data_IF_405701048574
#
_entry.id   IF_405701048574
#
_cell.length_a   1.000
_cell.length_b   1.000
_cell.length_c   1.000
_cell.angle_alpha   90.00
_cell.angle_beta   90.00
_cell.angle_gamma   90.00
#
_symmetry.space_group_name_H-M   'P 1'
#
loop_
_entity.id
_entity.type
_entity.pdbx_description
1 polymer ?
#
# COMPACT_ATOMS: atom_id res chain seq x y z
N UNK A 1 43.91 -2.83 17.86
CA UNK A 1 43.96 -2.65 16.30
C UNK A 1 43.41 -3.90 15.74
N UNK A 2 41.81 -2.91 15.35
CA UNK A 2 40.64 -3.95 14.55
C UNK A 2 39.93 -2.93 13.46
N UNK A 3 40.75 -1.84 12.87
CA UNK A 3 40.10 -1.04 12.17
C UNK A 3 40.72 -0.73 10.74
N UNK A 4 41.38 -1.73 10.21
CA UNK A 4 41.97 -2.09 9.28
C UNK A 4 41.59 -2.97 8.12
N UNK A 5 40.97 -3.92 8.35
CA UNK A 5 40.07 -4.83 7.44
C UNK A 5 38.89 -4.37 6.95
N UNK A 6 38.23 -3.22 7.24
CA UNK A 6 36.74 -2.79 6.23
C UNK A 6 36.71 -1.72 5.16
N UNK A 7 38.45 -1.44 4.47
CA UNK A 7 38.53 -0.57 3.26
C UNK A 7 39.46 -1.26 2.34
N UNK A 8 39.18 -2.35 2.05
CA UNK A 8 39.43 -3.26 1.08
C UNK A 8 38.25 -3.89 0.40
N UNK A 9 37.18 -2.86 0.08
CA UNK A 9 36.56 -3.35 -1.25
C UNK A 9 35.62 -2.51 -2.43
N UNK A 10 37.10 -2.21 -2.88
CA UNK A 10 37.04 -1.55 -4.55
C UNK A 10 38.52 -2.25 -5.16
N UNK A 11 38.26 -3.86 -4.81
CA UNK A 11 39.47 -4.55 -5.69
C UNK A 11 38.80 -5.73 -5.78
N UNK A 12 38.85 -5.69 -7.36
CA UNK A 12 38.45 -7.15 -8.11
C UNK A 12 39.59 -8.22 -7.52
N UNK A 13 38.95 -9.42 -7.88
CA UNK A 13 40.09 -10.55 -7.70
C UNK A 13 41.37 -10.62 -5.94
N UNK A 14 40.69 -10.94 -5.05
CA UNK A 14 41.12 -12.15 -4.48
C UNK A 14 40.11 -12.80 -3.17
N UNK A 15 39.84 -14.01 -4.36
CA UNK A 15 38.84 -14.81 -3.77
C UNK A 15 40.07 -15.83 -3.08
N UNK A 16 40.06 -16.09 -1.72
CA UNK A 16 41.19 -17.27 -1.18
C UNK A 16 40.10 -18.30 -1.34
N UNK A 17 40.04 -19.29 -2.09
CA UNK A 17 38.75 -19.90 -1.74
C UNK A 17 38.64 -21.11 -0.94
N UNK A 18 37.57 -20.49 0.17
CA UNK A 18 37.42 -20.94 1.67
C UNK A 18 37.05 -22.96 1.29
N UNK A 19 37.63 -23.88 2.17
CA UNK A 19 37.24 -24.87 2.42
C UNK A 19 35.87 -25.51 1.82
N UNK A 20 35.41 -25.97 1.05
CA UNK A 20 34.59 -26.72 0.35
C UNK A 20 34.07 -28.07 1.07
N UNK A 21 33.13 -28.58 2.19
CA UNK A 21 33.24 -30.13 3.00
C UNK A 21 31.77 -30.45 2.26
N UNK A 22 32.00 -31.52 2.44
CA UNK A 22 30.58 -32.24 2.00
C UNK A 22 30.43 -32.68 3.10
N UNK A 23 29.11 -32.65 3.39
CA UNK A 23 28.32 -32.82 4.92
C UNK A 23 26.81 -33.70 4.88
N UNK A 24 26.64 -34.82 5.68
CA UNK A 24 25.52 -35.23 5.63
C UNK A 24 24.47 -34.57 5.70
N UNK A 25 23.08 -34.54 4.95
CA UNK A 25 21.54 -33.93 4.95
C UNK A 25 21.42 -33.96 6.23
N UNK A 26 21.39 -34.79 7.14
CA UNK A 26 20.77 -35.15 8.81
C UNK A 26 21.36 -34.24 9.78
N UNK A 27 22.45 -33.81 8.98
CA UNK A 27 23.13 -33.22 10.18
C UNK A 27 22.76 -31.52 9.51
N UNK A 28 22.15 -31.25 9.01
CA UNK A 28 22.16 -29.99 8.44
C UNK A 28 20.47 -29.42 8.68
N UNK A 29 20.61 -27.97 10.23
CA UNK A 29 19.52 -27.82 10.28
C UNK A 29 18.54 -26.38 9.48
N UNK A 30 17.92 -25.88 8.88
CA UNK A 30 17.59 -24.07 8.74
C UNK A 30 17.80 -23.55 9.23
N UNK A 31 18.25 -22.35 9.57
CA UNK A 31 18.71 -21.02 10.46
C UNK A 31 17.19 -20.47 10.23
N UNK A 32 16.53 -19.66 11.24
CA UNK A 32 15.87 -18.91 11.26
C UNK A 32 15.47 -17.79 10.57
N UNK A 33 17.39 -16.73 10.58
CA UNK A 33 17.31 -15.95 9.52
C UNK A 33 16.68 -15.94 8.09
N UNK A 34 17.32 -16.57 7.44
CA UNK A 34 17.30 -16.69 6.48
C UNK A 34 15.48 -17.27 5.43
N UNK A 35 14.69 -17.56 6.81
CA UNK A 35 13.63 -18.25 6.47
C UNK A 35 13.01 -16.42 6.84
N UNK A 36 13.01 -15.95 7.91
CA UNK A 36 12.27 -14.47 7.73
C UNK A 36 12.78 -13.61 6.82
N UNK A 37 13.74 -13.46 6.81
CA UNK A 37 14.07 -12.55 5.52
C UNK A 37 13.89 -12.91 3.53
N UNK A 38 13.36 -14.06 3.99
CA UNK A 38 13.10 -14.31 2.17
C UNK A 38 11.85 -14.79 2.09
N UNK A 39 11.20 -15.62 3.15
CA UNK A 39 9.69 -15.97 2.95
C UNK A 39 9.66 -16.75 1.85
N UNK A 40 10.33 -17.76 1.81
CA UNK A 40 10.12 -18.38 -0.02
C UNK A 40 9.07 -18.73 0.04
N UNK A 41 8.22 -19.45 -1.34
CA UNK A 41 7.18 -19.95 -1.98
C UNK A 41 7.37 -21.64 -2.23
N UNK A 42 6.44 -22.54 -1.96
CA UNK A 42 6.76 -23.89 -2.39
C UNK A 42 7.10 -24.31 -4.30
N UNK A 43 6.24 -22.91 -5.03
CA UNK A 43 6.61 -22.96 -6.42
C UNK A 43 8.24 -22.59 -6.76
N UNK A 44 8.77 -22.15 -5.91
CA UNK A 44 10.45 -21.57 -6.29
C UNK A 44 11.25 -23.08 -5.83
N UNK A 45 10.51 -24.46 -5.11
CA UNK A 45 11.59 -25.13 -4.85
C UNK A 45 11.41 -26.73 -6.00
N UNK A 46 10.33 -26.30 -6.85
CA UNK A 46 10.22 -27.44 -7.44
C UNK A 46 11.23 -27.04 -8.92
N UNK A 47 11.40 -25.86 -9.27
CA UNK A 47 12.61 -25.10 -10.18
C UNK A 47 13.59 -25.62 -10.26
N UNK A 48 14.47 -25.58 -8.76
CA UNK A 48 15.43 -25.53 -8.04
C UNK A 48 15.54 -27.02 -8.18
N UNK A 49 14.84 -27.93 -7.48
CA UNK A 49 14.83 -29.25 -7.46
C UNK A 49 15.28 -30.30 -9.01
N UNK A 50 14.51 -29.25 -10.10
CA UNK A 50 14.86 -29.65 -11.69
C UNK A 50 16.32 -29.22 -11.89
N UNK A 51 16.42 -28.47 -11.63
CA UNK A 51 18.28 -27.99 -11.86
C UNK A 51 19.19 -28.88 -10.88
N UNK A 52 18.96 -29.27 -9.63
CA UNK A 52 19.76 -30.29 -8.93
C UNK A 52 20.01 -31.13 -9.36
N UNK A 53 18.93 -31.92 -10.21
CA UNK A 53 18.50 -32.92 -10.35
C UNK A 53 19.60 -33.20 -12.08
N UNK A 54 19.28 -32.16 -13.13
CA UNK A 54 20.41 -32.23 -14.22
C UNK A 54 21.49 -31.47 -14.15
N UNK A 55 22.16 -31.05 -13.46
CA UNK A 55 23.26 -30.51 -12.83
C UNK A 55 23.86 -30.76 -12.09
N UNK A 56 23.60 -31.34 -10.72
CA UNK A 56 24.34 -30.84 -9.45
C UNK A 56 24.34 -29.61 -8.71
N UNK A 57 25.20 -30.40 -7.64
CA UNK A 57 25.52 -28.52 -6.92
C UNK A 57 26.05 -27.51 -7.21
N UNK A 58 25.63 -26.49 -7.91
CA UNK A 58 26.79 -26.08 -8.32
C UNK A 58 27.26 -24.77 -7.88
N UNK A 59 26.39 -24.24 -6.72
CA UNK A 59 26.92 -23.24 -5.81
C UNK A 59 26.53 -24.26 -3.94
N UNK A 60 27.69 -23.96 -3.23
CA UNK A 60 27.64 -24.60 -2.15
C UNK A 60 26.74 -23.61 -1.28
N UNK A 61 26.10 -24.46 -0.05
CA UNK A 61 25.29 -23.92 1.31
C UNK A 61 26.37 -23.62 2.10
N UNK A 62 25.98 -22.24 2.62
CA UNK A 62 26.35 -21.88 3.71
C UNK A 62 25.89 -22.33 5.42
N UNK A 63 27.33 -22.85 6.32
CA UNK A 63 26.76 -23.31 7.19
C UNK A 63 27.33 -22.44 8.33
N UNK A 64 26.79 -22.75 9.65
CA UNK A 64 27.99 -22.38 10.88
C UNK A 64 27.61 -23.64 12.13
N UNK A 65 28.56 -23.89 12.49
CA UNK A 65 28.56 -24.99 13.42
C UNK A 65 27.51 -24.50 14.44
N UNK A 66 26.84 -25.60 14.90
CA UNK A 66 25.68 -25.64 15.70
C UNK A 66 25.63 -27.46 16.89
N UNK A 67 25.81 -26.94 17.87
CA UNK A 67 25.78 -28.29 18.25
C UNK A 67 26.44 -29.49 18.10
N UNK A 68 25.47 -30.65 17.78
CA UNK A 68 26.15 -31.68 17.17
C UNK A 68 26.17 -31.81 15.63
N UNK A 69 25.57 -30.54 15.17
CA UNK A 69 25.60 -30.52 13.42
C UNK A 69 25.65 -29.27 12.62
N UNK A 70 25.42 -28.59 11.76
CA UNK A 70 25.17 -27.00 11.32
C UNK A 70 23.93 -26.76 10.96
N UNK A 71 24.13 -25.29 11.39
CA UNK A 71 22.67 -24.55 11.00
C UNK A 71 23.10 -23.77 9.91
N UNK A 72 22.25 -23.81 8.81
CA UNK A 72 22.29 -23.50 7.35
C UNK A 72 21.73 -21.75 7.32
N UNK A 73 22.78 -20.96 6.78
CA UNK A 73 23.11 -19.28 6.75
C UNK A 73 22.56 -19.15 5.78
N UNK A 74 22.75 -20.07 4.55
CA UNK A 74 22.28 -19.59 3.25
C UNK A 74 22.25 -20.68 2.22
N UNK A 75 21.25 -20.98 1.45
CA UNK A 75 21.07 -22.26 0.66
C UNK A 75 19.62 -22.86 1.36
N UNK A 76 18.87 -22.71 1.84
CA UNK A 76 17.49 -23.32 2.73
C UNK A 76 17.07 -24.06 1.48
N UNK A 77 16.68 -23.70 0.28
CA UNK A 77 16.09 -23.65 -0.47
C UNK A 77 16.61 -25.22 -0.71
N UNK A 78 17.93 -24.82 -1.07
CA UNK A 78 18.92 -25.95 -1.64
C UNK A 78 18.78 -27.43 -0.79
N UNK A 79 19.08 -26.93 0.53
CA UNK A 79 18.74 -28.09 1.42
C UNK A 79 17.11 -29.17 1.56
N UNK A 80 16.61 -27.91 1.27
CA UNK A 80 15.44 -28.45 1.19
C UNK A 80 14.90 -29.26 -0.22
N UNK A 81 15.26 -28.44 -0.99
CA UNK A 81 15.47 -29.12 -3.20
C UNK A 81 15.87 -30.65 -2.73
N UNK A 82 16.91 -30.49 -2.38
CA UNK A 82 18.06 -32.01 -2.03
C UNK A 82 18.01 -33.13 -1.16
N UNK A 83 16.53 -32.80 0.08
CA UNK A 83 16.04 -34.01 0.86
C UNK A 83 14.75 -34.45 0.09
N UNK A 84 13.94 -33.40 -0.97
CA UNK A 84 13.09 -34.13 -1.80
C UNK A 84 13.62 -34.94 -2.38
N UNK A 85 14.92 -34.71 -3.47
CA UNK A 85 15.70 -35.53 -3.95
C UNK A 85 16.22 -37.05 -3.33
N UNK A 86 16.10 -37.04 -2.13
CA UNK A 86 16.60 -38.28 -1.75
C UNK A 86 17.99 -37.40 -1.57
N UNK A 87 18.64 -36.68 -1.73
CA UNK A 87 20.13 -36.55 -1.69
C UNK A 87 20.61 -37.36 0.18
N UNK A 88 22.02 -37.81 0.22
CA UNK A 88 22.79 -37.98 1.04
C UNK A 88 23.42 -37.18 1.67
N UNK A 89 24.36 -36.09 0.71
CA UNK A 89 24.83 -34.90 1.35
C UNK A 89 24.83 -33.35 0.21
N UNK A 90 25.85 -32.65 0.99
CA UNK A 90 25.28 -31.96 0.09
C UNK A 90 26.66 -30.58 0.39
N UNK A 91 27.39 -30.18 -0.31
CA UNK A 91 28.78 -28.96 -0.50
C UNK A 91 28.32 -28.00 0.48
N UNK A 92 29.18 -27.78 1.39
CA UNK A 92 28.77 -26.51 1.79
C UNK A 92 30.08 -25.95 2.84
N UNK A 93 30.06 -24.48 2.68
CA UNK A 93 31.22 -23.71 3.39
C UNK A 93 30.49 -23.27 4.81
N UNK A 94 31.68 -23.91 5.59
CA UNK A 94 31.25 -23.44 6.90
C UNK A 94 32.16 -22.41 7.63
N UNK A 95 31.56 -21.58 8.22
CA UNK A 95 31.37 -20.45 8.83
C UNK A 95 31.26 -20.03 10.49
N UNK A 96 32.09 -19.04 11.11
CA UNK A 96 32.09 -18.78 12.41
C UNK A 96 31.96 -17.30 12.64
N UNK A 97 30.51 -16.85 12.73
CA UNK A 97 30.00 -15.22 12.96
C UNK A 97 30.33 -15.30 14.18
N UNK A 98 31.16 -14.18 14.54
CA UNK A 98 31.25 -13.60 16.07
C UNK A 98 30.29 -13.14 16.72
N UNK A 99 29.40 -12.45 16.09
CA UNK A 99 28.07 -12.32 16.72
C UNK A 99 26.99 -12.34 16.00
N UNK A 100 25.88 -11.95 16.03
CA UNK A 100 24.65 -11.56 15.63
C UNK A 100 24.39 -10.75 14.58
N UNK A 101 25.52 -10.01 14.36
CA UNK A 101 25.51 -8.72 13.56
C UNK A 101 26.21 -9.44 12.72
N UNK A 102 26.97 -10.18 12.58
CA UNK A 102 27.96 -10.70 11.92
C UNK A 102 27.31 -11.82 10.67
N UNK A 103 26.45 -12.80 11.36
CA UNK A 103 25.70 -13.35 10.90
C UNK A 103 24.68 -13.23 10.23
N UNK A 104 23.74 -12.51 10.76
CA UNK A 104 22.68 -11.43 9.25
C UNK A 104 23.61 -10.79 8.30
N UNK A 105 25.05 -10.14 8.55
CA UNK A 105 25.19 -10.02 7.10
C UNK A 105 26.44 -11.11 6.54
N UNK A 106 26.10 -11.94 7.10
CA UNK A 106 26.72 -13.20 6.26
C UNK A 106 25.73 -13.49 5.08
N UNK A 107 24.49 -13.81 5.53
CA UNK A 107 23.34 -14.21 5.19
C UNK A 107 22.84 -13.19 4.28
N UNK A 108 23.02 -12.24 4.19
CA UNK A 108 22.52 -10.78 3.09
C UNK A 108 23.78 -11.11 1.67
N UNK A 109 25.02 -10.99 2.43
CA UNK A 109 26.25 -10.97 1.08
C UNK A 109 26.32 -12.33 0.50
N UNK A 110 25.85 -13.58 1.02
CA UNK A 110 25.94 -14.66 0.65
C UNK A 110 24.95 -15.14 -0.35
N UNK A 111 23.47 -14.27 -0.20
CA UNK A 111 22.36 -14.28 -1.05
C UNK A 111 21.94 -12.80 -2.44
N UNK A 112 23.38 -12.19 -2.43
CA UNK A 112 23.44 -10.95 -2.72
C UNK A 112 22.80 -11.26 -4.39
N UNK A 113 23.68 -12.58 -5.07
CA UNK A 113 23.45 -12.52 -6.53
C UNK A 113 21.76 -13.18 -7.07
N UNK A 114 21.25 -13.28 -5.60
CA UNK A 114 19.66 -13.85 -6.13
C UNK A 114 18.45 -12.85 -7.06
N UNK A 115 18.08 -13.60 -7.56
CA UNK A 115 16.92 -12.79 -7.89
C UNK A 115 15.56 -12.78 -6.45
N UNK A 116 15.28 -11.37 -6.10
CA UNK A 116 14.84 -10.57 -4.95
C UNK A 116 13.46 -9.93 -5.69
N UNK A 117 12.36 -10.12 -5.25
CA UNK A 117 11.00 -9.23 -4.85
C UNK A 117 11.83 -8.01 -4.40
N UNK A 118 10.42 -7.13 -4.80
CA UNK A 118 10.79 -5.60 -3.96
C UNK A 118 10.55 -5.75 -2.38
N UNK A 119 9.65 -6.85 -1.72
CA UNK A 119 9.42 -6.73 -0.24
C UNK A 119 11.02 -7.47 0.34
N UNK A 120 11.64 -8.58 -0.57
CA UNK A 120 12.63 -9.51 -0.10
C UNK A 120 13.92 -8.09 0.30
N UNK A 121 13.87 -7.37 -0.86
CA UNK A 121 15.10 -6.60 -1.06
C UNK A 121 14.91 -5.35 0.51
N UNK A 122 13.48 -4.89 0.19
CA UNK A 122 13.08 -4.14 2.27
C UNK A 122 13.37 -4.66 2.67
N UNK A 123 13.30 -5.63 3.46
CA UNK A 123 13.41 -6.67 4.57
C UNK A 123 15.10 -7.03 4.98
N UNK A 124 16.06 -6.90 3.52
CA UNK A 124 17.50 -6.92 3.74
C UNK A 124 17.68 -5.62 4.00
N UNK A 125 17.20 -4.79 3.25
CA UNK A 125 17.42 -2.86 3.65
C UNK A 125 17.45 -2.80 5.32
N UNK A 126 16.28 -3.27 5.73
CA UNK A 126 15.99 -3.20 7.33
C UNK A 126 16.53 -3.83 8.27
N UNK A 127 17.30 -4.71 7.81
CA UNK A 127 18.49 -5.34 8.22
C UNK A 127 19.86 -4.89 8.37
N UNK A 128 20.17 -4.36 7.48
CA UNK A 128 21.46 -3.55 6.99
C UNK A 128 21.55 -2.28 7.99
N UNK A 129 20.16 -1.60 7.74
CA UNK A 129 19.85 -0.41 8.37
C UNK A 129 20.10 -0.53 9.86
N UNK A 130 19.38 -1.63 10.64
CA UNK A 130 19.78 -1.65 11.96
C UNK A 130 21.44 -2.11 12.17
N UNK A 131 22.05 -3.08 11.75
CA UNK A 131 23.18 -3.62 11.80
C UNK A 131 23.99 -2.30 11.55
N UNK A 132 24.10 -1.15 10.61
CA UNK A 132 24.98 0.18 10.22
C UNK A 132 24.46 1.23 11.51
N UNK A 133 23.55 1.52 12.09
CA UNK A 133 23.19 1.72 13.59
C UNK A 133 23.86 1.28 14.35
N UNK A 134 23.27 0.35 14.68
CA UNK A 134 24.49 -0.94 15.64
C UNK A 134 26.18 -0.53 16.23
N UNK A 135 26.51 -0.31 15.08
CA UNK A 135 28.44 -0.32 14.76
C UNK A 135 28.26 1.10 14.93
N UNK A 136 27.28 2.31 14.48
CA UNK A 136 27.65 3.18 14.79
C UNK A 136 27.40 3.90 15.66
N UNK A 137 26.81 3.15 16.49
CA UNK A 137 26.33 3.51 18.13
C UNK A 137 27.62 2.94 18.96
N UNK A 138 27.89 1.40 18.74
CA UNK A 138 28.84 1.08 19.39
C UNK A 138 30.48 2.24 18.81
N UNK A 139 30.65 2.91 17.71
CA UNK A 139 31.72 3.92 17.32
C UNK A 139 32.29 5.12 18.34
N UNK A 140 30.49 5.44 18.16
CA UNK A 140 30.47 6.62 19.34
C UNK A 140 30.81 6.40 20.66
N UNK A 141 29.79 5.53 21.66
CA UNK A 141 30.51 5.34 22.62
C UNK A 141 32.20 5.12 22.88
N UNK A 142 32.53 3.75 22.30
CA UNK A 142 34.09 3.67 21.79
C UNK A 142 34.92 5.44 21.92
N UNK A 143 34.18 6.17 21.42
CA UNK A 143 34.92 7.16 20.91
C UNK A 143 34.59 8.53 22.42
N UNK A 144 33.47 8.55 22.64
CA UNK A 144 33.01 9.39 24.36
C UNK A 144 34.69 8.45 25.32
N UNK A 145 34.50 6.70 25.59
CA UNK A 145 35.48 6.60 25.98
C UNK A 145 37.01 7.01 25.81
N UNK A 146 37.33 7.07 24.86
CA UNK A 146 38.61 7.73 24.28
C UNK A 146 39.06 8.81 24.44
N UNK A 147 37.97 9.98 25.00
CA UNK A 147 38.34 11.59 24.77
C UNK A 147 37.72 11.51 26.58
N UNK A 148 38.22 10.61 27.38
CA UNK A 148 37.87 11.06 28.68
C UNK A 148 39.71 10.82 29.09
N UNK A 149 40.67 10.39 28.54
CA UNK A 149 41.90 9.94 28.34
C UNK A 149 42.99 11.74 29.26
N UNK A 150 43.13 11.51 30.14
CA UNK A 150 43.40 13.45 30.59
C UNK A 150 44.56 13.59 29.27
N UNK A 151 44.38 15.02 29.01
CA UNK A 151 45.08 15.66 28.06
C UNK A 151 46.44 16.14 28.96
N UNK A 152 47.90 14.90 28.22
CA UNK A 152 48.89 15.74 29.16
C UNK A 152 49.10 17.76 28.40
N UNK A 153 49.03 17.97 29.51
CA UNK A 153 49.05 19.74 29.58
C UNK A 153 50.44 20.36 28.73
N UNK A 154 50.39 20.82 27.96
CA UNK A 154 51.70 21.29 27.00
C UNK A 154 51.71 22.73 26.61
N UNK A 155 51.92 23.23 27.53
CA UNK A 155 51.69 25.04 27.08
C UNK A 155 52.75 25.37 26.32
N UNK A 156 52.04 26.26 25.48
CA UNK A 156 52.61 26.93 24.38
C UNK A 156 52.01 28.16 23.89
N UNK A 157 52.97 29.10 23.89
CA UNK A 157 52.58 31.03 24.12
C UNK A 157 51.51 31.58 23.01
N UNK A 158 50.86 32.56 23.59
CA UNK A 158 50.59 33.92 22.87
C UNK A 158 50.17 33.68 21.77
N UNK A 159 48.41 34.12 21.77
CA UNK A 159 48.20 35.65 21.36
C UNK A 159 46.94 35.48 21.36
N UNK A 160 46.32 36.70 21.43
CA UNK A 160 44.72 37.65 20.95
C UNK A 160 43.66 37.45 21.78
N UNK A 161 43.98 38.45 22.58
CA UNK A 161 43.13 39.68 22.70
C UNK A 161 41.53 39.41 22.70
N UNK A 162 40.84 39.38 23.47
CA UNK A 162 39.50 40.61 23.98
C UNK A 162 37.93 40.07 23.58
N UNK A 163 37.43 39.88 24.94
CA UNK A 163 35.86 39.84 24.63
C UNK A 163 35.77 39.79 26.44
N UNK A 164 35.40 41.39 26.51
CA UNK A 164 34.63 41.72 27.70
C UNK A 164 32.99 40.87 27.28
N UNK A 165 32.13 40.46 28.74
CA UNK A 165 31.50 39.89 28.62
C UNK A 165 29.93 40.95 29.38
N UNK A 166 29.16 41.20 29.42
CA UNK A 166 27.86 40.12 29.76
C UNK A 166 26.92 39.84 28.88
N UNK A 167 26.29 38.90 29.44
CA UNK A 167 24.61 38.07 30.11
C UNK A 167 23.64 38.89 29.63
N UNK A 168 22.40 38.40 29.00
CA UNK A 168 21.73 36.86 29.42
C UNK A 168 20.34 36.69 28.49
N UNK A 169 20.24 35.51 27.89
CA UNK A 169 19.23 35.65 27.27
C UNK A 169 18.71 34.06 27.23
N UNK A 170 18.01 33.30 28.02
CA UNK A 170 17.85 31.79 28.02
C UNK A 170 16.66 31.83 26.83
N UNK A 171 17.33 30.87 25.48
CA UNK A 171 16.33 30.58 24.92
C UNK A 171 16.82 28.99 24.60
N UNK A 172 16.56 27.94 25.07
CA UNK A 172 16.59 26.63 24.95
C UNK A 172 15.76 26.67 23.00
N UNK A 173 17.17 26.37 22.32
CA UNK A 173 17.17 26.25 20.49
C UNK A 173 17.16 24.59 20.52
N UNK A 174 15.77 23.95 20.70
CA UNK A 174 15.95 22.99 20.05
C UNK A 174 15.20 23.16 18.42
N UNK A 175 16.10 23.90 17.24
CA UNK A 175 15.19 23.51 16.00
C UNK A 175 15.95 22.99 15.23
N UNK A 176 15.34 21.54 15.02
CA UNK A 176 15.94 20.89 13.89
C UNK A 176 17.04 20.78 13.09
N UNK A 177 17.60 20.60 12.81
CA UNK A 177 18.66 20.52 11.94
C UNK A 177 18.36 19.88 10.66
N UNK A 178 17.60 20.44 9.74
CA UNK A 178 16.91 19.76 8.29
C UNK A 178 18.12 18.67 7.71
N UNK A 179 17.82 17.73 8.08
CA UNK A 179 18.82 16.62 7.97
C UNK A 179 19.38 16.52 6.83
N UNK A 180 20.80 16.72 6.52
CA UNK A 180 21.78 15.91 5.78
C UNK A 180 21.89 14.63 5.44
N UNK A 181 21.52 14.01 4.74
CA UNK A 181 21.73 12.32 3.87
C UNK A 181 22.44 11.67 4.95
N UNK A 182 22.00 10.86 5.68
CA UNK A 182 23.04 9.69 6.51
C UNK A 182 23.62 9.15 5.42
N UNK A 183 25.00 8.85 5.49
CA UNK A 183 26.14 8.49 4.43
C UNK A 183 25.84 6.78 4.59
N UNK A 184 24.64 6.46 5.06
CA UNK A 184 24.49 4.58 5.58
C UNK A 184 23.66 4.86 3.93
N UNK A 185 22.44 5.37 3.92
CA UNK A 185 21.17 5.11 2.73
C UNK A 185 21.79 4.61 1.10
N UNK A 186 23.05 5.87 0.69
CA UNK A 186 23.35 5.08 -0.24
C UNK A 186 24.07 3.69 -0.15
N UNK A 187 25.13 3.11 0.96
CA UNK A 187 25.34 1.61 0.79
C UNK A 187 24.23 1.39 1.24
N UNK A 188 23.10 1.06 1.50
CA UNK A 188 22.56 0.30 1.77
C UNK A 188 21.58 -0.15 0.39
N UNK A 189 21.48 0.95 -0.04
CA UNK A 189 20.95 1.00 -1.72
C UNK A 189 21.59 0.46 -2.78
N UNK A 190 22.90 -0.04 -2.31
CA UNK A 190 24.16 -0.15 -3.20
C UNK A 190 23.61 -1.63 -3.02
N UNK A 191 23.86 -2.21 -1.70
CA UNK A 191 23.85 -3.62 -1.03
C UNK A 191 22.96 -4.29 -1.61
N UNK A 192 21.89 -4.10 -1.67
CA UNK A 192 20.53 -4.33 -1.80
C UNK A 192 19.68 -4.34 -3.10
N UNK A 193 20.67 -3.82 -3.96
CA UNK A 193 20.55 -3.63 -5.38
C UNK A 193 19.64 -2.53 -6.15
N UNK A 194 19.32 -1.66 -5.51
CA UNK A 194 18.09 -0.68 -5.63
C UNK A 194 18.71 0.43 -6.18
N UNK A 195 19.44 0.49 -7.07
CA UNK A 195 19.82 1.71 -8.26
C UNK A 195 20.43 3.18 -7.45
N UNK A 196 20.21 4.02 -7.54
CA UNK A 196 20.56 5.86 -7.20
C UNK A 196 19.50 6.04 -5.82
N UNK A 197 21.01 6.88 -4.73
CA UNK A 197 19.86 7.05 -3.49
C UNK A 197 18.27 8.08 -3.48
N UNK A 198 17.61 8.00 -4.62
CA UNK A 198 16.45 8.63 -4.83
C UNK A 198 15.36 7.95 -4.88
N UNK A 199 15.89 6.58 -5.65
CA UNK A 199 14.80 5.54 -5.94
C UNK A 199 14.91 4.37 -4.69
N UNK A 200 16.08 4.41 -3.95
CA UNK A 200 15.88 3.76 -2.25
C UNK A 200 15.23 4.96 -1.67
N UNK A 201 14.89 5.91 -1.30
CA UNK A 201 14.15 6.95 -0.62
C UNK A 201 12.75 6.34 -1.45
N UNK A 202 12.20 6.36 -2.40
CA UNK A 202 11.29 6.24 -2.76
C UNK A 202 10.69 4.94 -2.10
N UNK A 203 11.18 3.70 -2.92
CA UNK A 203 11.28 2.35 -1.99
C UNK A 203 10.85 2.73 -0.70
N UNK A 204 11.93 2.82 0.19
CA UNK A 204 11.62 3.27 1.71
C UNK A 204 10.28 4.19 2.35
N UNK A 205 10.10 4.85 1.42
CA UNK A 205 8.24 5.44 1.60
C UNK A 205 7.39 4.85 1.53
N UNK A 206 6.92 3.94 0.14
CA UNK A 206 6.43 2.79 0.24
C UNK A 206 6.24 1.75 1.24
N UNK A 207 7.85 1.24 1.50
CA UNK A 207 7.56 0.07 2.15
C UNK A 207 6.92 0.66 3.99
N UNK A 208 7.15 1.35 3.96
CA UNK A 208 7.18 2.28 5.34
C UNK A 208 5.71 2.52 5.65
N UNK A 209 5.26 3.22 4.49
CA UNK A 209 3.62 3.19 4.68
C UNK A 209 2.81 2.02 4.45
N UNK A 210 3.25 1.16 3.91
CA UNK A 210 2.67 -0.39 3.75
C UNK A 210 2.53 -1.45 4.91
N UNK A 211 3.76 -1.05 6.03
CA UNK A 211 3.86 -1.10 7.48
C UNK A 211 3.32 -0.26 8.40
N UNK A 212 3.25 0.95 7.98
CA UNK A 212 2.19 1.52 8.55
C UNK A 212 0.67 1.33 8.67
N UNK A 213 0.13 0.36 8.05
CA UNK A 213 -1.14 0.10 7.40
C UNK A 213 -1.45 0.38 6.52
N UNK A 214 -0.96 1.39 5.62
CA UNK A 214 -1.92 2.11 4.52
C UNK A 214 -2.09 0.91 3.25
N UNK A 215 -3.45 0.88 2.74
CA UNK A 215 -4.00 -0.66 2.63
C UNK A 215 -3.22 -0.64 1.06
N UNK A 216 -3.60 0.81 0.16
CA UNK A 216 -2.96 0.86 -0.95
C UNK A 216 -1.22 0.82 -1.08
N UNK A 217 -0.45 1.03 0.07
CA UNK A 217 0.95 0.58 -0.03
C UNK A 217 1.20 -0.98 0.22
N UNK A 218 0.31 -1.54 0.82
CA UNK A 218 -0.03 -2.81 0.60
C UNK A 218 -0.49 -3.44 -1.00
N UNK A 219 -1.22 -3.28 -1.50
CA UNK A 219 -1.47 -3.72 -2.56
C UNK A 219 -0.26 -3.66 -3.56
N UNK A 220 0.39 -2.12 -3.52
CA UNK A 220 1.05 -1.95 -4.55
C UNK A 220 2.86 -2.57 -4.66
N UNK A 221 3.05 -3.59 -3.25
CA UNK A 221 4.22 -4.21 -2.75
C UNK A 221 3.79 -5.08 -3.33
N UNK A 222 2.62 -5.55 -3.42
CA UNK A 222 2.09 -7.31 -4.00
C UNK A 222 2.50 -6.90 -5.63
N UNK A 223 2.15 -5.81 -6.49
CA UNK A 223 2.61 -5.21 -7.75
C UNK A 223 3.68 -5.09 -8.06
N UNK A 224 4.66 -4.20 -6.81
CA UNK A 224 5.98 -4.40 -7.54
C UNK A 224 6.90 -5.36 -6.97
N UNK A 225 5.99 -6.47 -5.93
CA UNK A 225 6.97 -7.76 -6.26
C UNK A 225 6.29 -8.91 -7.20
N UNK A 226 5.43 -8.52 -8.20
CA UNK A 226 4.78 -9.04 -8.94
C UNK A 226 5.66 -8.57 -10.82
N UNK A 227 6.46 -7.34 -10.15
CA UNK A 227 7.14 -6.11 -11.24
C UNK A 227 6.16 -5.56 -12.44
N UNK A 228 5.29 -5.78 -12.04
CA UNK A 228 3.59 -5.42 -12.71
C UNK A 228 3.79 -3.46 -12.37
N UNK A 229 4.11 -2.79 -11.74
CA UNK A 229 4.45 -1.42 -11.18
C UNK A 229 6.11 -1.19 -11.03
N UNK A 230 6.49 0.33 -10.60
CA UNK A 230 7.41 0.51 -10.72
C UNK A 230 7.83 1.38 -9.47
N UNK A 231 8.82 1.30 -8.67
CA UNK A 231 8.70 2.23 -7.42
C UNK A 231 8.25 3.60 -7.85
N UNK A 232 9.01 4.43 -8.52
CA UNK A 232 8.36 5.59 -8.85
C UNK A 232 6.87 5.88 -8.94
N UNK A 233 6.43 5.25 -9.69
CA UNK A 233 4.62 4.78 -9.96
C UNK A 233 3.95 4.35 -8.56
N UNK A 234 4.66 3.63 -7.59
CA UNK A 234 3.91 3.55 -6.03
C UNK A 234 4.21 4.51 -5.80
N UNK A 235 5.68 5.27 -5.59
CA UNK A 235 5.60 6.51 -5.00
C UNK A 235 5.01 7.33 -5.22
N UNK A 236 4.79 8.13 -6.57
CA UNK A 236 3.84 8.61 -6.94
C UNK A 236 2.96 8.98 -6.32
N UNK A 237 1.89 7.90 -6.67
CA UNK A 237 0.65 7.25 -6.44
C UNK A 237 0.29 7.74 -4.55
N UNK A 238 1.26 7.08 -3.77
CA UNK A 238 1.64 7.24 -2.58
C UNK A 238 1.82 9.58 -2.41
N UNK A 239 2.33 9.94 -2.78
CA UNK A 239 2.41 11.51 -2.66
C UNK A 239 1.00 11.64 -2.60
N UNK A 240 0.55 11.55 -4.14
CA UNK A 240 -1.09 12.53 -4.71
C UNK A 240 -2.18 12.03 -3.76
N UNK A 241 -1.69 11.15 -2.44
CA UNK A 241 -2.96 10.49 -2.29
C UNK A 241 -3.44 11.83 -0.71
N UNK A 242 -1.96 12.50 -0.75
CA UNK A 242 -2.31 13.77 0.54
C UNK A 242 -2.54 15.29 -0.56
N UNK A 243 -2.80 15.30 -1.54
CA UNK A 243 -3.18 16.62 -2.15
C UNK A 243 -4.47 17.13 -2.00
N UNK A 244 -5.71 16.61 -1.71
CA UNK A 244 -7.05 16.72 -0.68
C UNK A 244 -6.80 17.46 0.43
N UNK A 245 -5.84 16.62 1.15
CA UNK A 245 -5.50 17.33 2.12
C UNK A 245 -5.05 18.85 2.50
N UNK A 246 -4.35 19.43 1.22
CA UNK A 246 -3.66 20.68 1.45
C UNK A 246 -4.52 21.74 0.59
N UNK A 247 -4.27 21.39 -0.67
CA UNK A 247 -4.79 22.10 -1.90
C UNK A 247 -5.92 21.69 -2.68
N UNK A 248 -7.23 21.42 -1.72
CA UNK A 248 -8.37 20.66 -2.38
C UNK A 248 -9.13 22.46 -2.41
N UNK A 249 -9.45 22.21 -3.83
CA UNK A 249 -10.53 23.63 -4.14
C UNK A 249 -11.85 23.18 -4.61
N UNK A 250 -12.59 22.95 -3.81
CA UNK A 250 -14.36 22.73 -3.97
C UNK A 250 -14.71 23.32 -4.95
N UNK A 251 -15.46 22.61 -5.89
CA UNK A 251 -16.50 23.39 -6.91
C UNK A 251 -17.99 24.07 -6.46
N UNK A 252 -17.98 25.22 -6.76
CA UNK A 252 -18.58 25.89 -6.33
C UNK A 252 -20.78 25.64 -7.17
N UNK A 253 -20.51 25.06 -8.10
CA UNK A 253 -21.24 24.64 -8.71
C UNK A 253 -21.94 22.98 -8.59
N UNK A 254 -23.36 22.80 -9.31
CA UNK A 254 -24.12 21.80 -9.07
C UNK A 254 -23.38 21.04 -10.76
N UNK A 255 -22.39 21.27 -11.29
CA UNK A 255 -22.26 20.46 -12.23
C UNK A 255 -20.54 19.83 -12.02
N UNK A 256 -20.75 18.61 -11.32
CA UNK A 256 -19.07 17.77 -11.03
C UNK A 256 -18.38 17.37 -11.84
N UNK A 257 -17.86 17.73 -12.93
CA UNK A 257 -16.72 16.90 -14.21
C UNK A 257 -15.51 16.83 -13.41
N UNK A 258 -15.29 15.92 -13.31
CA UNK A 258 -13.78 15.57 -12.49
C UNK A 258 -13.25 14.03 -13.25
N UNK A 259 -11.82 14.31 -13.65
CA UNK A 259 -11.30 13.03 -14.26
C UNK A 259 -10.90 12.11 -13.34
N UNK A 260 -10.65 10.67 -13.73
CA UNK A 260 -10.13 9.94 -12.89
C UNK A 260 -8.29 10.16 -12.57
N UNK A 261 -8.24 10.42 -10.87
CA UNK A 261 -6.93 10.80 -10.18
C UNK A 261 -7.31 9.02 -9.66
N UNK A 262 -5.84 8.74 -10.62
CA UNK A 262 -5.73 6.95 -10.12
C UNK A 262 -4.77 6.94 -8.57
N UNK A 263 -4.65 8.27 -7.87
CA UNK A 263 -4.29 7.94 -6.72
C UNK A 263 -5.35 7.56 -5.79
N UNK A 264 -6.45 7.96 -6.02
CA UNK A 264 -7.95 7.34 -4.69
C UNK A 264 -8.32 6.25 -5.70
N UNK A 265 -8.49 5.06 -4.94
CA UNK A 265 -9.05 3.69 -5.37
C UNK A 265 -8.25 2.73 -5.76
N UNK A 266 -8.26 1.85 -6.11
CA UNK A 266 -7.63 0.40 -7.16
C UNK A 266 -8.35 0.29 -8.15
N UNK A 267 -7.66 -0.12 -8.98
CA UNK A 267 -8.57 -0.21 -10.73
C UNK A 267 -9.65 -0.74 -10.38
N UNK A 268 -10.28 -0.69 -10.95
CA UNK A 268 -12.06 -1.24 -10.96
C UNK A 268 -13.34 -0.90 -11.51
N UNK A 269 -14.11 -1.61 -12.07
CA UNK A 269 -14.84 -1.23 -12.81
C UNK A 269 -15.98 -0.21 -12.21
N UNK A 270 -16.62 0.82 -13.05
CA UNK A 270 -17.66 1.69 -12.51
C UNK A 270 -16.85 2.36 -11.45
N UNK A 271 -15.31 2.97 -11.29
CA UNK A 271 -14.44 3.89 -9.51
C UNK A 271 -15.08 4.88 -10.26
N UNK A 272 -15.02 5.36 -8.95
CA UNK A 272 -15.62 6.96 -8.98
C UNK A 272 -14.95 8.34 -8.75
N UNK A 273 -14.64 9.22 -9.89
CA UNK A 273 -13.59 10.31 -9.64
C UNK A 273 -13.56 10.93 -8.34
N UNK A 274 -12.02 10.78 -7.75
CA UNK A 274 -12.04 11.25 -6.13
C UNK A 274 -13.03 12.40 -5.60
N UNK A 275 -12.72 13.32 -7.15
CA UNK A 275 -13.23 14.69 -6.95
C UNK A 275 -14.57 14.84 -6.12
N UNK A 276 -16.02 14.04 -6.61
CA UNK A 276 -16.93 13.77 -6.67
C UNK A 276 -16.90 13.61 -5.08
N UNK A 277 -16.52 12.19 -4.72
CA UNK A 277 -16.67 11.97 -3.15
C UNK A 277 -15.99 13.55 -1.99
N UNK A 278 -14.66 14.35 -2.63
CA UNK A 278 -13.93 15.12 -1.92
C UNK A 278 -14.98 16.35 -1.67
N UNK A 279 -15.51 16.26 -2.50
CA UNK A 279 -17.02 17.61 -2.78
C UNK A 279 -18.06 17.22 -1.85
N UNK A 280 -18.17 15.91 -2.11
CA UNK A 280 -19.52 15.13 -1.06
C UNK A 280 -19.22 15.78 0.14
N UNK A 281 -17.64 15.07 0.82
CA UNK A 281 -17.43 15.36 1.78
C UNK A 281 -17.16 16.55 2.45
N UNK A 282 -16.96 17.79 1.34
CA UNK A 282 -16.63 18.81 2.16
C UNK A 282 -18.11 19.96 2.23
N UNK A 283 -18.76 19.36 1.45
CA UNK A 283 -20.41 20.36 1.48
C UNK A 283 -21.19 19.54 2.48
N UNK A 284 -20.78 18.27 2.96
CA UNK A 284 -21.91 17.19 3.59
C UNK A 284 -21.40 16.83 5.08
N UNK A 285 -20.19 17.04 5.51
CA UNK A 285 -19.76 16.27 6.44
C UNK A 285 -17.86 16.99 7.13
N UNK A 286 -17.73 17.18 8.35
CA UNK A 286 -16.79 17.67 8.81
C UNK A 286 -15.92 16.71 9.08
N UNK A 287 -14.56 17.34 9.68
CA UNK A 287 -13.23 16.62 9.75
C UNK A 287 -13.06 15.55 11.17
N UNK A 288 -13.50 14.65 10.74
CA UNK A 288 -13.92 13.46 12.16
C UNK A 288 -14.72 12.50 11.98
N UNK A 289 -15.66 13.44 11.10
CA UNK A 289 -17.02 12.44 10.80
C UNK A 289 -16.84 11.42 10.47
N UNK A 290 -17.78 10.27 10.53
CA UNK A 290 -17.82 8.74 10.05
C UNK A 290 -18.81 8.79 8.82
N UNK A 291 -17.85 9.00 7.52
CA UNK A 291 -18.57 7.94 6.66
C UNK A 291 -18.47 6.93 6.58
N UNK A 292 -19.71 6.77 5.76
CA UNK A 292 -19.80 5.07 5.44
C UNK A 292 -19.83 5.08 4.11
N UNK A 293 -19.41 3.62 3.27
CA UNK A 293 -19.38 3.31 1.97
C UNK A 293 -19.74 2.03 1.78
N UNK A 294 -21.32 1.40 1.50
CA UNK A 294 -21.59 -0.17 1.81
C UNK A 294 -21.70 -0.77 0.32
N UNK A 295 -20.76 0.64 -0.77
CA UNK A 295 -21.04 -0.66 -2.08
C UNK A 295 -19.09 -0.24 -2.66
N UNK A 296 -18.12 0.25 -1.80
CA UNK A 296 -16.93 0.77 -1.82
C UNK A 296 -16.33 0.08 -3.27
N UNK A 297 -16.42 -0.67 -3.69
CA UNK A 297 -15.76 -1.43 -5.14
C UNK A 297 -13.96 -1.19 -4.76
N UNK A 298 -13.61 0.47 -5.67
CA UNK A 298 -12.29 0.01 -5.75
C UNK A 298 -11.52 1.15 -4.17
N UNK A 299 -12.47 0.96 -3.48
CA UNK A 299 -12.27 2.02 -2.35
C UNK A 299 -11.47 3.68 -1.97
N UNK A 300 -12.04 4.30 -3.62
CA UNK A 300 -12.25 5.53 -3.89
C UNK A 300 -12.52 6.33 -2.21
N UNK A 301 -14.15 6.06 -1.90
CA UNK A 301 -14.55 7.29 -0.70
C UNK A 301 -13.27 6.61 0.47
N UNK A 302 -12.85 5.75 0.52
CA UNK A 302 -11.98 5.03 1.68
C UNK A 302 -10.62 6.01 1.75
N UNK A 303 -9.96 6.21 0.59
CA UNK A 303 -8.69 7.27 0.73
C UNK A 303 -9.11 8.42 0.66
N UNK A 304 -9.87 9.09 -0.50
CA UNK A 304 -10.53 10.30 -0.28
C UNK A 304 -10.63 10.43 1.54
N UNK A 305 -11.56 10.00 2.22
CA UNK A 305 -11.87 10.78 3.63
C UNK A 305 -10.52 10.21 4.34
N UNK A 306 -9.89 9.35 3.60
CA UNK A 306 -8.23 9.43 5.00
C UNK A 306 -7.78 10.76 4.34
N UNK A 307 -7.55 10.68 3.12
CA UNK A 307 -6.80 12.12 2.69
C UNK A 307 -7.37 13.62 3.08
N UNK A 308 -9.31 13.85 3.24
CA UNK A 308 -9.69 14.67 4.40
C UNK A 308 -9.98 14.74 5.61
N UNK A 309 -9.41 13.43 6.21
CA UNK A 309 -9.54 13.51 7.56
C UNK A 309 -10.85 13.08 7.89
N UNK A 310 -11.32 12.04 7.38
CA UNK A 310 -12.65 11.58 7.85
C UNK A 310 -12.24 9.85 8.40
N UNK A 311 -13.07 9.35 9.34
CA UNK A 311 -13.23 8.06 9.54
C UNK A 311 -13.93 7.31 8.64
N UNK A 312 -13.87 6.36 8.14
CA UNK A 312 -14.49 6.00 7.30
C UNK A 312 -14.46 4.14 7.56
N UNK A 313 -16.00 3.61 7.04
CA UNK A 313 -15.97 2.07 7.28
C UNK A 313 -16.24 1.85 5.58
N UNK A 314 -15.99 0.51 5.13
CA UNK A 314 -16.52 0.10 3.63
C UNK A 314 -16.59 -1.03 3.98
N UNK A 315 -18.09 -1.08 3.01
CA UNK A 315 -18.44 -2.90 2.61
C UNK A 315 -18.59 -2.89 1.38
N UNK A 316 -18.34 -4.27 0.69
CA UNK A 316 -18.48 -4.96 -0.38
C UNK A 316 -18.90 -6.41 -0.52
N UNK A 317 -19.61 -6.63 -1.46
CA UNK A 317 -19.89 -7.84 -1.90
C UNK A 317 -18.95 -8.81 -2.05
N UNK A 318 -17.64 -8.15 -2.67
CA UNK A 318 -16.49 -8.25 -3.19
C UNK A 318 -15.10 -7.59 -2.97
N UNK A 319 -14.93 -7.74 -1.56
CA UNK A 319 -13.98 -6.81 -1.30
C UNK A 319 -12.39 -6.86 -2.23
N UNK A 320 -12.08 -6.01 -2.59
CA UNK A 320 -10.74 -6.75 -3.44
C UNK A 320 -9.34 -5.45 -2.55
N UNK A 321 -9.88 -4.93 -1.17
CA UNK A 321 -8.82 -5.04 -0.51
C UNK A 321 -8.78 -5.01 1.15
N UNK A 322 -7.97 -4.88 1.54
CA UNK A 322 -8.21 -5.64 2.88
C UNK A 322 -9.02 -4.82 3.95
N UNK A 323 -9.25 -3.29 3.93
CA UNK A 323 -9.52 -2.27 4.78
C UNK A 323 -10.99 -2.30 3.99
N UNK A 324 -11.28 -3.19 2.79
CA UNK A 324 -12.77 -3.33 2.85
C UNK A 324 -13.60 -4.51 3.45
N UNK A 325 -14.16 -4.35 4.34
CA UNK A 325 -15.37 -5.92 4.93
C UNK A 325 -16.27 -6.54 3.61
N UNK A 326 -16.43 -7.88 3.89
CA UNK A 326 -17.04 -8.20 3.48
C UNK A 326 -18.55 -8.29 3.59
N UNK A 327 -19.74 -7.77 3.07
CA UNK A 327 -21.05 -7.32 3.28
C UNK A 327 -21.94 -7.02 2.14
N UNK A 328 -23.25 -7.60 3.06
CA UNK A 328 -23.93 -7.11 1.23
C UNK A 328 -25.13 -6.37 2.07
N UNK A 329 -24.80 -5.67 1.77
CA UNK A 329 -26.07 -4.22 2.16
C UNK A 329 -27.56 -4.48 1.58
N UNK A 330 -27.40 -5.44 0.32
CA UNK A 330 -28.73 -5.40 -0.39
C UNK A 330 -29.53 -6.78 0.48
N UNK A 331 -29.01 -7.47 1.62
CA UNK A 331 -29.82 -8.55 2.29
C UNK A 331 -29.84 -8.31 3.67
N UNK A 332 -28.67 -7.81 4.18
CA UNK A 332 -28.52 -7.33 5.27
C UNK A 332 -28.31 -5.96 6.10
N UNK A 333 -28.43 -5.52 7.36
CA UNK A 333 -28.32 -4.12 7.85
C UNK A 333 -27.04 -3.80 7.56
N UNK A 334 -26.70 -2.78 7.64
CA UNK A 334 -25.36 -2.51 8.33
C UNK A 334 -24.57 -2.71 9.66
N UNK A 335 -23.67 -2.90 9.87
CA UNK A 335 -23.15 -3.80 11.31
C UNK A 335 -23.10 -2.33 12.46
N UNK A 336 -23.36 -3.01 13.08
CA UNK A 336 -23.11 -2.15 14.46
C UNK A 336 -22.38 -0.88 14.35
N UNK A 337 -21.32 -1.06 14.24
CA UNK A 337 -20.19 0.31 14.14
C UNK A 337 -20.36 1.20 13.05
N UNK A 338 -20.88 1.20 12.21
CA UNK A 338 -21.83 1.76 11.52
C UNK A 338 -23.08 2.72 11.71
N UNK A 339 -23.31 2.12 12.50
CA UNK A 339 -24.80 3.18 13.72
C UNK A 339 -24.56 4.61 13.67
N UNK A 340 -24.92 5.52 13.67
CA UNK A 340 -25.07 6.72 14.17
C UNK A 340 -23.46 7.80 13.07
N UNK A 341 -23.64 7.17 11.80
CA UNK A 341 -23.16 7.85 10.90
C UNK A 341 -23.26 9.26 11.10
N UNK A 342 -21.82 10.00 10.46
CA UNK A 342 -22.53 11.33 9.54
C UNK A 342 -23.12 11.25 8.23
N UNK A 343 -22.74 10.44 7.27
CA UNK A 343 -22.52 10.22 6.38
C UNK A 343 -22.65 9.15 5.06
N UNK A 344 -23.40 8.71 4.87
CA UNK A 344 -23.17 7.30 3.57
C UNK A 344 -23.12 7.87 2.21
N UNK A 345 -21.93 7.70 1.65
CA UNK A 345 -21.43 7.56 0.20
C UNK A 345 -22.20 6.39 -0.32
N UNK A 346 -23.03 6.10 -1.66
CA UNK A 346 -23.58 5.11 -1.90
C UNK A 346 -23.77 5.29 -3.71
N UNK A 347 -22.73 4.27 -3.97
CA UNK A 347 -22.82 4.00 -5.74
C UNK A 347 -23.36 2.85 -5.93
N UNK A 348 -24.72 2.56 -5.97
CA UNK A 348 -25.18 1.41 -6.36
C UNK A 348 -24.40 0.79 -7.63
N UNK A 349 -24.41 -0.52 -8.24
CA UNK A 349 -24.56 -1.07 -8.92
C UNK A 349 -25.47 -0.37 -10.80
N UNK A 350 -25.45 -0.40 -11.65
CA UNK A 350 -26.24 0.29 -12.65
C UNK A 350 -26.82 -0.89 -13.03
N UNK A 351 -28.45 -1.27 -12.84
CA UNK A 351 -28.88 -2.55 -13.71
C UNK A 351 -28.46 -2.70 -15.03
N UNK A 352 -28.44 -3.95 -15.41
CA UNK A 352 -27.93 -4.29 -17.13
C UNK A 352 -26.87 -3.89 -17.57
N UNK A 353 -25.93 -2.50 -16.94
CA UNK A 353 -25.15 -1.26 -17.73
C UNK A 353 -23.64 -2.09 -17.94
N UNK A 354 -23.76 -2.96 -16.54
CA UNK A 354 -21.93 -3.26 -16.97
C UNK A 354 -22.53 -4.92 -16.55
N UNK A 355 -22.88 -6.02 -16.88
CA UNK A 355 -23.55 -6.59 -16.95
C UNK A 355 -22.05 -8.05 -16.93
N UNK A 356 -21.40 -8.73 -16.22
CA UNK A 356 -20.71 -9.75 -16.06
C UNK A 356 -18.79 -9.24 -15.63
N UNK A 357 -19.28 -7.33 -14.99
CA UNK A 357 -17.91 -7.05 -14.38
C UNK A 357 -18.41 -6.97 -12.62
N UNK A 358 -19.57 -7.20 -12.26
CA UNK A 358 -19.46 -7.24 -10.84
C UNK A 358 -19.94 -8.95 -10.30
N UNK A 359 -19.90 -9.00 -8.95
CA UNK A 359 -19.91 -10.05 -8.84
C UNK A 359 -21.31 -11.30 -8.52
N UNK A 360 -21.02 -11.96 -8.67
CA UNK A 360 -22.75 -13.07 -8.72
C UNK A 360 -23.76 -12.71 -7.84
N UNK A 361 -24.79 -12.11 -8.24
CA UNK A 361 -25.85 -12.02 -6.80
C UNK A 361 -25.77 -10.45 -6.69
N UNK A 362 -24.74 -9.84 -7.57
CA UNK A 362 -24.88 -8.49 -7.55
C UNK A 362 -26.67 -7.86 -7.93
N UNK A 363 -27.21 -6.69 -7.31
CA UNK A 363 -28.38 -6.40 -7.54
C UNK A 363 -28.71 -5.38 -9.00
N UNK A 364 -27.21 -5.63 -9.70
CA UNK A 364 -26.80 -5.24 -10.77
C UNK A 364 -27.73 -6.48 -12.34
N UNK A 365 -28.07 -7.76 -11.94
CA UNK A 365 -28.74 -8.69 -12.06
C UNK A 365 -30.36 -8.66 -12.00
N UNK A 366 -31.08 -8.26 -10.90
CA UNK A 366 -32.30 -8.07 -11.19
C UNK A 366 -33.35 -7.68 -12.29
N UNK A 367 -34.26 -7.81 -12.13
CA UNK A 367 -35.82 -6.89 -12.91
C UNK A 367 -35.22 -5.75 -12.21
N UNK A 368 -36.66 -5.05 -13.41
CA UNK A 368 -36.80 -3.46 -13.01
C UNK A 368 -37.04 -3.34 -12.11
N UNK A 369 -38.30 -4.44 -11.44
CA UNK A 369 -39.55 -4.07 -10.41
C UNK A 369 -38.51 -4.50 -9.17
N UNK A 370 -37.87 -5.74 -9.48
CA UNK A 370 -36.92 -5.99 -8.24
C UNK A 370 -35.86 -5.12 -7.61
N UNK A 371 -35.12 -4.53 -8.69
CA UNK A 371 -34.02 -3.83 -8.55
C UNK A 371 -34.43 -2.63 -7.66
N UNK A 372 -35.66 -2.15 -7.75
CA UNK A 372 -36.24 -0.69 -7.18
C UNK A 372 -36.07 -1.05 -5.96
N UNK A 373 -36.82 -2.43 -6.23
CA UNK A 373 -37.56 -2.97 -4.79
C UNK A 373 -35.65 -3.27 -3.76
N UNK A 374 -34.93 -3.35 -4.50
CA UNK A 374 -33.77 -3.69 -3.42
C UNK A 374 -33.36 -2.36 -3.44
N UNK A 375 -33.08 -1.49 -3.99
CA UNK A 375 -32.69 0.23 -3.50
C UNK A 375 -33.63 0.61 -2.76
N UNK A 376 -35.18 0.63 -2.54
CA UNK A 376 -35.76 0.72 -1.77
C UNK A 376 -35.74 0.21 0.17
N UNK A 377 -35.05 -1.42 0.13
CA UNK A 377 -34.44 -1.68 1.08
C UNK A 377 -33.22 -1.11 1.29
N UNK A 378 -32.22 -0.87 0.89
CA UNK A 378 -30.80 -0.50 0.69
C UNK A 378 -31.05 1.27 1.34
N UNK A 379 -31.74 1.51 1.02
CA UNK A 379 -31.86 2.94 1.37
C UNK A 379 -32.80 3.23 2.76
N UNK A 380 -34.07 2.25 3.59
CA UNK A 380 -34.12 2.25 4.38
C UNK A 380 -33.24 1.33 5.58
N UNK A 381 -32.33 1.12 5.33
CA UNK A 381 -31.02 0.50 5.83
C UNK A 381 -29.93 1.88 6.29
N UNK A 382 -29.99 2.40 5.40
CA UNK A 382 -28.97 3.68 5.09
C UNK A 382 -30.17 4.80 6.44
N UNK A 383 -31.15 4.65 6.31
CA UNK A 383 -31.74 5.51 7.15
C UNK A 383 -31.66 5.17 8.32
N UNK A 384 -31.50 3.66 8.78
CA UNK A 384 -31.68 3.52 10.17
C UNK A 384 -30.43 3.71 10.32
N UNK A 385 -28.99 3.88 9.63
CA UNK A 385 -27.35 3.68 10.30
C UNK A 385 -27.28 4.97 10.39
N UNK A 386 -27.89 6.42 9.89
CA UNK A 386 -27.29 7.37 9.96
C UNK A 386 -28.29 8.06 10.89
N UNK A 387 -27.45 9.00 11.59
CA UNK A 387 -27.86 9.57 12.73
C UNK A 387 -28.86 10.82 12.63
N UNK A 388 -29.51 11.26 13.77
CA UNK A 388 -30.50 12.49 13.01
C UNK A 388 -29.61 13.82 12.38
N UNK A 389 -30.23 14.21 11.32
CA UNK A 389 -29.16 15.20 10.68
C UNK A 389 -28.30 14.71 9.77
N UNK A 390 -28.03 13.19 9.94
CA UNK A 390 -27.21 12.83 8.94
C UNK A 390 -27.34 12.19 7.56
N UNK A 391 -26.44 12.68 6.54
CA UNK A 391 -26.14 12.80 5.26
C UNK A 391 -26.57 11.48 4.53
N UNK A 392 -27.21 11.15 3.38
CA UNK A 392 -26.84 10.04 2.03
C UNK A 392 -26.79 10.91 1.01
N UNK A 393 -25.78 10.73 0.20
CA UNK A 393 -25.41 10.88 -0.84
C UNK A 393 -25.54 9.82 -1.54
N UNK A 394 -26.30 9.57 -2.77
CA UNK A 394 -26.69 8.73 -3.74
C UNK A 394 -25.88 8.91 -5.12
N UNK A 395 -24.61 8.24 -6.16
CA UNK A 395 -24.38 8.34 -7.33
C UNK A 395 -25.31 7.56 -7.90
N UNK A 396 -26.16 7.87 -8.73
CA UNK A 396 -26.70 7.07 -9.76
C UNK A 396 -26.66 7.39 -11.28
N UNK A 397 -26.74 6.37 -11.85
CA UNK A 397 -26.90 6.91 -13.17
C UNK A 397 -28.34 6.39 -14.05
N UNK A 398 -28.48 7.42 -15.16
CA UNK A 398 -29.78 6.53 -15.54
C UNK A 398 -29.51 6.18 -17.14
N UNK A 399 -30.97 5.11 -16.91
CA UNK A 399 -30.64 4.35 -17.97
C UNK A 399 -31.07 4.54 -19.50
N UNK A 400 -30.17 5.11 -20.61
CA UNK A 400 -30.57 5.70 -21.73
C UNK A 400 -31.03 5.25 -23.18
N UNK A 401 -29.99 3.64 -23.04
CA UNK A 401 -29.68 2.80 -24.05
C UNK A 401 -29.99 1.10 -24.05
N UNK A 402 -29.54 1.03 -22.91
CA UNK A 402 -29.40 -0.71 -23.12
C UNK A 402 -30.31 -1.76 -21.67
N UNK A 403 -30.80 -2.57 -22.22
CA UNK A 403 -31.76 -3.06 -21.50
C UNK A 403 -33.02 -2.44 -21.17
N UNK A 404 -33.44 -1.20 -21.62
CA UNK A 404 -34.83 -0.60 -21.42
C UNK A 404 -36.25 -1.45 -21.64
N UNK A 405 -37.23 -1.24 -20.93
CA UNK A 405 -38.22 -2.14 -21.00
C UNK A 405 -38.83 -1.65 -22.41
N UNK A 406 -39.50 -2.67 -23.12
CA UNK A 406 -40.76 -2.53 -24.22
C UNK A 406 -41.56 -1.26 -24.32
N UNK A 407 -40.90 -0.36 -25.39
CA UNK A 407 -41.67 0.86 -25.27
C UNK A 407 -41.22 2.13 -24.88
N UNK A 408 -39.96 1.93 -23.87
CA UNK A 408 -39.18 2.86 -22.89
C UNK A 408 -37.93 3.51 -23.85
N UNK A 409 -37.96 4.74 -23.65
CA UNK A 409 -36.69 5.50 -24.30
C UNK A 409 -35.55 5.94 -23.03
N UNK A 410 -36.07 5.88 -22.12
CA UNK A 410 -35.31 6.19 -20.83
C UNK A 410 -35.97 6.01 -19.44
N UNK A 411 -34.85 5.89 -18.70
CA UNK A 411 -35.68 5.45 -17.26
C UNK A 411 -34.70 6.71 -15.92
N UNK A 412 -35.76 7.29 -15.45
CA UNK A 412 -35.11 8.38 -14.54
C UNK A 412 -34.35 7.87 -13.08
N UNK A 413 -33.26 7.08 -12.85
CA UNK A 413 -33.12 6.63 -11.90
C UNK A 413 -32.98 7.82 -11.00
N UNK A 414 -32.48 9.01 -11.12
CA UNK A 414 -32.52 9.87 -10.54
C UNK A 414 -33.91 10.55 -9.11
N UNK A 415 -34.46 10.65 -10.30
CA UNK A 415 -36.19 11.04 -10.16
C UNK A 415 -36.50 9.82 -9.16
N UNK A 416 -36.36 8.33 -9.63
CA UNK A 416 -36.98 7.51 -9.06
C UNK A 416 -36.15 7.18 -7.32
N UNK A 417 -35.08 7.73 -6.91
CA UNK A 417 -34.33 7.61 -5.95
C UNK A 417 -35.20 8.70 -5.77
N UNK A 418 -35.43 9.60 -5.62
CA UNK A 418 -35.69 11.07 -5.00
C UNK A 418 -37.59 10.41 -4.05
N UNK A 419 -37.88 10.20 -5.19
CA UNK A 419 -39.21 9.62 -4.73
C UNK A 419 -39.38 8.69 -3.43
N UNK A 420 -38.44 7.49 -3.69
CA UNK A 420 -38.22 6.40 -2.45
C UNK A 420 -38.01 7.16 -1.23
N UNK A 421 -36.82 7.99 -1.34
CA UNK A 421 -35.92 8.60 -0.52
C UNK A 421 -37.12 9.97 0.38
N UNK A 422 -37.55 10.02 -0.43
CA UNK A 422 -38.86 11.06 0.08
C UNK A 422 -40.17 10.09 0.97
N UNK A 423 -40.48 8.46 0.19
CA UNK A 423 -41.34 8.07 0.86
C UNK A 423 -40.33 7.72 2.14
N UNK A 424 -39.39 7.52 2.55
CA UNK A 424 -38.72 7.11 3.21
C UNK A 424 -38.30 8.22 4.59
N UNK A 425 -38.81 9.13 4.38
CA UNK A 425 -38.72 10.03 5.07
C UNK A 425 -37.36 10.95 5.61
N UNK A 426 -36.40 10.79 4.43
CA UNK A 426 -35.16 11.49 3.97
C UNK A 426 -35.89 13.20 3.40
N UNK A 427 -35.42 14.09 3.62
CA UNK A 427 -35.36 15.56 3.18
C UNK A 427 -34.39 15.71 1.63
N UNK A 428 -34.83 15.99 0.57
CA UNK A 428 -33.94 16.26 -0.37
C UNK A 428 -32.96 17.94 0.07
N UNK A 429 -31.82 17.41 -0.26
CA UNK A 429 -30.29 19.03 -0.32
C UNK A 429 -30.59 19.04 -1.14
N UNK A 430 -30.05 18.49 -2.29
CA UNK A 430 -29.44 18.98 -3.38
C UNK A 430 -29.30 17.83 -4.55
N UNK A 431 -29.54 18.25 -5.90
CA UNK A 431 -29.10 17.32 -7.29
C UNK A 431 -28.14 17.67 -7.71
N UNK A 432 -26.45 16.98 -7.88
CA UNK A 432 -25.39 17.50 -8.51
C UNK A 432 -25.56 16.95 -9.88
N UNK A 433 -25.10 17.22 -10.71
CA UNK A 433 -25.14 16.38 -12.20
C UNK A 433 -23.12 15.86 -12.57
N UNK A 434 -23.19 15.07 -12.13
CA UNK A 434 -21.79 14.11 -12.72
C UNK A 434 -21.83 13.85 -13.69
N UNK A 435 -21.30 14.56 -14.56
CA UNK A 435 -20.83 13.86 -16.09
C UNK A 435 -19.08 13.01 -16.32
N UNK A 436 -19.74 11.96 -16.69
CA UNK A 436 -18.30 11.08 -17.42
C UNK A 436 -17.37 11.70 -18.26
N UNK A 437 -16.53 11.34 -17.76
CA UNK A 437 -15.48 11.54 -18.98
C UNK A 437 -15.15 10.70 -19.71
N UNK A 438 -15.42 10.87 -20.93
CA UNK A 438 -14.67 9.89 -22.47
C UNK A 438 -15.46 8.54 -22.55
N UNK A 439 -16.71 8.27 -22.18
CA UNK A 439 -17.39 6.76 -22.29
C UNK A 439 -17.59 5.95 -23.47
N UNK A 440 -17.31 6.53 -25.00
CA UNK A 440 -17.91 5.79 -25.66
C UNK A 440 -16.55 5.91 -26.73
N UNK A 441 -16.65 4.78 -27.70
CA UNK A 441 -15.45 4.92 -28.64
C UNK A 441 -15.83 5.64 -29.96
N UNK A 442 -15.05 6.00 -31.16
CA UNK A 442 -15.92 6.55 -32.21
C UNK A 442 -16.90 5.53 -32.92
N UNK A 443 -17.02 4.25 -32.70
CA UNK A 443 -17.75 3.80 -33.46
C UNK A 443 -19.29 4.02 -32.49
N UNK A 444 -19.31 4.10 -31.22
CA UNK A 444 -20.39 3.70 -31.13
C UNK A 444 -21.41 5.40 -31.39
N UNK A 445 -20.23 6.36 -30.90
CA UNK A 445 -20.56 7.84 -31.47
C UNK A 445 -21.32 7.65 -32.77
N UNK A 446 -20.65 7.38 -33.52
CA UNK A 446 -21.07 7.27 -35.44
C UNK A 446 -22.51 6.24 -35.28
N UNK A 447 -22.51 5.01 -34.64
CA UNK A 447 -23.75 4.27 -34.77
C UNK A 447 -24.77 5.47 -33.78
N UNK A 448 -24.00 6.09 -32.71
CA UNK A 448 -25.42 6.91 -31.76
C UNK A 448 -26.26 8.19 -32.94
N UNK A 449 -25.37 8.90 -33.78
CA UNK A 449 -25.34 9.83 -34.86
C UNK A 449 -26.19 9.03 -35.67
N UNK A 450 -25.89 8.21 -36.58
CA UNK A 450 -26.77 6.97 -37.52
C UNK A 450 -28.46 7.37 -36.88
N UNK A 451 -28.00 6.46 -35.91
CA UNK A 451 -29.60 5.86 -34.85
C UNK A 451 -30.37 6.97 -34.00
N UNK A 452 -30.30 8.20 -34.62
CA UNK A 452 -30.62 9.49 -34.04
C UNK A 452 -30.88 9.00 -32.00
N UNK A 453 -29.69 8.54 -31.87
CA UNK A 453 -29.53 8.56 -30.01
C UNK A 453 -29.14 8.99 -29.15
N UNK A 454 -29.64 9.29 -27.90
CA UNK A 454 -29.00 10.22 -27.15
C UNK A 454 -27.87 9.09 -26.57
N UNK A 455 -26.49 9.63 -26.38
CA UNK A 455 -25.73 8.80 -25.51
C UNK A 455 -25.37 9.13 -24.04
N UNK A 456 -25.70 8.30 -22.98
CA UNK A 456 -25.95 8.50 -21.55
C UNK A 456 -24.50 8.59 -20.80
N UNK A 457 -24.39 10.19 -20.36
CA UNK A 457 -23.03 10.36 -20.06
C UNK A 457 -22.77 11.06 -18.90
N UNK A 458 -24.27 11.05 -18.03
CA UNK A 458 -24.37 11.92 -16.77
C UNK A 458 -24.54 11.27 -15.72
N UNK A 459 -24.31 10.91 -14.55
CA UNK A 459 -24.55 10.56 -13.16
C UNK A 459 -25.10 11.70 -12.81
N UNK A 460 -26.22 11.40 -11.66
CA UNK A 460 -26.45 12.08 -10.63
C UNK A 460 -25.86 11.98 -9.54
N UNK A 461 -25.54 12.72 -8.69
CA UNK A 461 -25.61 12.64 -7.02
C UNK A 461 -26.66 13.31 -6.30
N UNK A 462 -27.45 12.67 -5.66
CA UNK A 462 -28.66 12.92 -4.97
C UNK A 462 -28.22 12.65 -3.68
N UNK A 463 -28.62 13.63 -3.02
CA UNK A 463 -27.68 14.49 -1.69
C UNK A 463 -29.46 14.47 -0.91
N UNK A 464 -29.75 13.64 0.41
CA UNK A 464 -30.65 13.79 1.24
C UNK A 464 -30.09 13.71 2.23
N UNK A 465 -31.25 14.20 3.57
CA UNK A 465 -30.97 14.25 4.57
C UNK A 465 -32.04 13.71 5.82
N UNK A 466 -31.40 12.78 6.43
CA UNK A 466 -32.59 12.44 7.68
C UNK A 466 -32.49 13.40 9.03
N UNK A 467 -34.53 13.66 8.37
CA UNK A 467 -34.44 14.64 9.76
C UNK A 467 -34.15 15.24 11.19
N UNK A 468 -33.68 15.76 11.33
CA UNK A 468 -32.80 15.76 12.85
C UNK A 468 -33.81 16.21 13.45
N UNK A 469 -33.93 15.23 14.68
CA UNK A 469 -35.13 15.42 16.00
C UNK A 469 -35.29 16.53 16.77
#
# INVERSE_FOLDING_TARGET
MPARRLTRLIDENSATAEPVLRLPIETLTPHELPLRLYQDSAESLDALADSLNRHGQLTPIVVEPAGQGYAVLSGTRRLAAAQRLGWKSLNACVRCPADDAERELWVIESNHARTKTFSQRMREADALESLYADQARRRSLANLTRSAAPKLFVPDDAECRNSDTPEIGTKLADQGRKGRPKRTDTLVAKLVGLGGKDQFRQARAVWKAANDGNARAKAALSELDAGTKSIHAAFKDLRRQNHLANDFQPTPYDVWMFKHDRAYGTRYPGSIPAGIVANALHYFSEPGDLVVDPMAGGGTTIDVCSSMNRRCLAYDLAPNRPDIVLHDISRNSLPDEAADCDLIFLDPPYHSMLDGHYAVGSVSELTDEAWTTALERIYERCYAALRPGGVLAVLIANRTEKGLPSGWGYVDHAFESYRILTGLGFLPLRRISCPMEGAYRPDQINASRSGKRLLGQVRDLVVTRKPGG
#
